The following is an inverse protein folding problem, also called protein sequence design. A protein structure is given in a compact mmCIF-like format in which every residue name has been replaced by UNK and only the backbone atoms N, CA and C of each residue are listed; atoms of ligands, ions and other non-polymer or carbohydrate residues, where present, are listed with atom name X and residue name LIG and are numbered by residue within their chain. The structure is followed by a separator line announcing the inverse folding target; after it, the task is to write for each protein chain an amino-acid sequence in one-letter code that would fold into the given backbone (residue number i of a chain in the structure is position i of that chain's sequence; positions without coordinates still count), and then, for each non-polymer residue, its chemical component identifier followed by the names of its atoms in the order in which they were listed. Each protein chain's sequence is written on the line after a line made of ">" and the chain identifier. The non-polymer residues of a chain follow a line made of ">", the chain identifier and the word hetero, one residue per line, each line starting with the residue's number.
data_IF_555493111083
#
_entry.id   IF_555493111083
#
_cell.length_a   1.000
_cell.length_b   1.000
_cell.length_c   1.000
_cell.angle_alpha   90.00
_cell.angle_beta   90.00
_cell.angle_gamma   90.00
#
_symmetry.space_group_name_H-M   'P 1'
#
loop_
_entity.id
_entity.type
_entity.pdbx_description
1 polymer ?
#
# COMPACT_ATOMS: atom_id res chain seq x y z
N UNK A 1 -0.58 -2.34 19.68
CA UNK A 1 -1.42 -2.35 18.83
C UNK A 1 -0.46 -1.96 18.15
N UNK A 2 -0.32 -2.56 16.93
CA UNK A 2 0.72 -2.35 15.98
C UNK A 2 0.72 -4.07 14.73
N UNK A 3 -0.65 -3.62 13.58
CA UNK A 3 -0.21 -4.24 12.56
C UNK A 3 1.11 -4.15 11.94
N UNK A 4 1.78 -4.99 11.24
CA UNK A 4 3.11 -4.98 10.56
C UNK A 4 3.24 -3.90 9.34
N UNK A 5 2.52 -2.97 9.08
CA UNK A 5 2.01 -2.33 7.78
C UNK A 5 3.63 -1.63 7.25
N UNK A 6 3.47 -1.58 6.20
CA UNK A 6 5.22 -1.03 5.63
C UNK A 6 4.70 0.89 5.64
N UNK A 7 3.78 1.23 6.27
CA UNK A 7 3.76 2.76 6.38
C UNK A 7 3.24 2.99 8.18
N UNK A 8 3.42 1.73 8.84
CA UNK A 8 3.01 1.81 10.50
C UNK A 8 3.87 2.71 11.04
N UNK A 9 4.97 3.39 10.40
CA UNK A 9 6.07 4.06 11.28
C UNK A 9 6.17 5.68 9.99
N UNK A 10 7.58 5.72 9.18
CA UNK A 10 7.29 6.39 8.36
C UNK A 10 7.10 5.85 7.23
N UNK A 11 5.52 6.45 6.84
CA UNK A 11 6.17 5.86 4.68
C UNK A 11 6.78 6.67 4.43
N UNK A 12 7.14 5.55 3.40
CA UNK A 12 8.58 5.98 2.07
C UNK A 12 8.43 4.99 1.39
N UNK A 13 8.87 5.04 0.37
CA UNK A 13 8.89 4.52 -0.60
C UNK A 13 10.12 3.54 -0.90
N UNK A 14 10.83 3.42 0.00
CA UNK A 14 12.03 2.43 0.47
C UNK A 14 11.66 1.41 1.19
N UNK A 15 10.41 1.82 2.35
CA UNK A 15 10.10 0.99 3.24
C UNK A 15 8.88 -0.37 2.44
N UNK A 16 8.33 0.87 1.57
CA UNK A 16 6.95 0.00 0.92
C UNK A 16 7.96 -1.17 -0.38
N UNK A 17 9.07 -0.86 -0.94
CA UNK A 17 9.58 -1.45 -1.37
C UNK A 17 10.39 -2.74 -0.72
N UNK A 18 11.02 -2.85 -0.08
CA UNK A 18 11.43 -3.35 0.95
C UNK A 18 10.60 -4.55 1.31
N UNK A 19 9.29 -4.00 1.88
CA UNK A 19 8.25 -5.11 2.15
C UNK A 19 7.85 -6.22 1.12
N UNK A 20 8.04 -5.27 0.19
CA UNK A 20 7.33 -6.16 -1.39
C UNK A 20 8.73 -7.50 -2.00
N UNK A 21 9.81 -6.44 -1.32
CA UNK A 21 10.96 -7.43 -1.67
C UNK A 21 10.94 -8.40 -0.56
N UNK A 22 10.91 -8.48 0.75
CA UNK A 22 10.65 -9.46 1.79
C UNK A 22 9.98 -10.50 1.18
N UNK A 23 8.81 -9.90 0.73
CA UNK A 23 7.77 -11.11 0.83
C UNK A 23 7.97 -11.77 -0.80
N UNK A 24 8.66 -11.10 -1.44
CA UNK A 24 9.03 -11.60 -3.07
C UNK A 24 7.51 -11.61 -4.04
N UNK A 25 6.82 -10.31 -3.40
CA UNK A 25 5.31 -10.38 -4.28
C UNK A 25 6.00 -9.82 -5.88
N UNK A 26 5.41 -10.97 -6.43
CA UNK A 26 5.75 -10.00 -7.97
C UNK A 26 4.57 -8.40 -8.22
N UNK A 27 4.99 -7.99 -9.24
CA UNK A 27 4.07 -6.37 -9.86
C UNK A 27 2.83 -6.88 -9.62
N UNK A 28 1.90 -8.22 -10.03
CA UNK A 28 0.83 -8.37 -9.89
C UNK A 28 0.17 -8.21 -8.30
N UNK A 29 0.67 -8.87 -7.70
CA UNK A 29 0.92 -9.84 -6.38
C UNK A 29 0.76 -7.73 -5.44
N UNK A 30 1.61 -7.02 -6.27
CA UNK A 30 2.02 -5.78 -5.31
C UNK A 30 1.06 -4.50 -5.89
N UNK A 31 0.06 -5.02 -6.63
CA UNK A 31 -1.15 -4.50 -7.08
C UNK A 31 -2.67 -4.43 -6.42
N UNK A 32 -2.82 -6.48 -6.31
CA UNK A 32 -3.13 -6.36 -5.32
C UNK A 32 -3.52 -5.78 -3.43
N UNK A 33 -2.27 -5.87 -3.63
CA UNK A 33 -1.91 -5.69 -1.92
C UNK A 33 -1.83 -3.99 -2.05
N UNK A 34 -1.83 -3.18 -2.87
CA UNK A 34 -2.21 -1.71 -2.95
C UNK A 34 -3.74 -1.39 -3.08
N UNK A 35 -4.21 -1.91 -4.01
CA UNK A 35 -5.96 -2.35 -4.05
C UNK A 35 -6.64 -2.38 -2.83
N UNK A 36 -6.21 -3.62 -2.30
CA UNK A 36 -6.22 -3.80 -0.63
C UNK A 36 -6.59 -2.76 -0.05
N UNK A 37 -5.43 -1.65 0.14
CA UNK A 37 -5.34 -0.45 0.78
C UNK A 37 -5.98 0.72 0.45
N UNK A 38 -6.09 0.21 -1.15
CA UNK A 38 -6.93 1.81 -1.44
C UNK A 38 -8.21 1.62 -1.42
N UNK A 39 -9.50 0.49 -1.29
CA UNK A 39 -10.56 0.18 -1.17
C UNK A 39 -10.44 0.34 0.22
N UNK A 40 -9.56 0.10 1.15
CA UNK A 40 -9.98 0.38 2.53
C UNK A 40 -9.70 1.83 3.16
N UNK A 41 -8.97 2.21 2.39
CA UNK A 41 -9.08 4.33 2.22
C UNK A 41 -10.13 4.58 1.91
N UNK A 42 -10.36 4.01 1.02
CA UNK A 42 -12.28 4.58 0.19
C UNK A 42 -12.81 4.07 1.18
N UNK A 43 -13.25 3.47 1.42
CA UNK A 43 -14.51 2.92 2.53
C UNK A 43 -14.48 3.70 3.65
N UNK A 44 -13.17 4.08 3.92
CA UNK A 44 -13.44 4.75 5.39
C UNK A 44 -13.19 6.15 5.31
N UNK A 45 -13.29 7.14 4.21
CA UNK A 45 -13.26 8.07 3.83
C UNK A 45 -14.89 8.35 2.92
N UNK A 46 -15.57 7.45 2.45
CA UNK A 46 -16.83 7.14 2.09
C UNK A 46 -18.08 7.09 3.33
N UNK A 47 -17.39 6.55 4.31
CA UNK A 47 -17.83 6.36 5.68
C UNK A 47 -18.09 7.60 7.02
N UNK A 48 -16.67 8.43 6.34
CA UNK A 48 -17.01 9.62 7.69
C UNK A 48 -17.64 10.83 6.84
N UNK A 49 -18.34 11.61 7.25
CA UNK A 49 -19.20 12.46 6.65
C UNK A 49 -18.40 13.83 6.23
N UNK A 50 -17.40 14.02 7.20
CA UNK A 50 -16.22 14.95 7.21
C UNK A 50 -15.31 14.76 6.26
N UNK A 51 -14.78 13.34 5.81
CA UNK A 51 -13.13 12.69 5.12
C UNK A 51 -14.61 13.29 3.78
N UNK A 52 -15.77 12.31 3.93
CA UNK A 52 -16.48 12.51 2.32
C UNK A 52 -16.07 13.92 1.97
N UNK A 53 -16.69 15.12 2.47
CA UNK A 53 -16.77 16.04 2.40
C UNK A 53 -15.10 16.64 1.87
N UNK A 54 -14.47 16.79 2.22
CA UNK A 54 -12.89 16.96 2.01
C UNK A 54 -12.17 15.73 1.15
N UNK A 55 -12.00 14.83 1.28
CA UNK A 55 -11.10 14.07 0.72
C UNK A 55 -11.38 13.12 -0.61
N UNK A 56 -12.93 12.95 -0.30
CA UNK A 56 -13.95 11.99 -1.43
C UNK A 56 -13.13 12.11 -3.25
N UNK A 57 -12.78 13.83 -3.67
CA UNK A 57 -12.15 14.09 -4.70
C UNK A 57 -11.07 13.41 -4.94
N UNK A 58 -9.75 13.03 -3.48
CA UNK A 58 -8.65 12.59 -3.97
C UNK A 58 -9.03 10.51 -4.03
N UNK A 59 -10.09 9.89 -4.32
CA UNK A 59 -10.15 8.60 -5.03
C UNK A 59 -10.95 8.79 -6.34
N UNK A 60 -11.06 10.06 -6.80
CA UNK A 60 -12.22 10.14 -8.29
C UNK A 60 -11.12 9.04 -9.18
N UNK A 61 -9.53 8.84 -8.71
CA UNK A 61 -8.79 8.20 -9.84
C UNK A 61 -7.68 6.92 -9.33
N UNK A 62 -7.94 6.09 -9.75
CA UNK A 62 -7.26 5.37 -9.25
C UNK A 62 -5.87 4.86 -10.39
N UNK A 63 -4.72 4.84 -10.04
CA UNK A 63 -4.26 4.57 -8.04
C UNK A 63 -4.29 6.13 -7.43
N UNK A 64 -4.63 6.03 -6.47
CA UNK A 64 -4.17 7.10 -5.51
C UNK A 64 -2.98 7.73 -5.06
N UNK A 65 -2.55 9.60 -5.01
CA UNK A 65 -1.53 10.05 -5.06
C UNK A 65 -0.87 10.55 -6.52
N UNK A 66 -0.20 11.37 -5.76
CA UNK A 66 0.43 12.48 -7.16
C UNK A 66 1.32 11.90 -7.96
N UNK A 67 1.93 10.52 -7.32
CA UNK A 67 2.83 9.38 -8.47
C UNK A 67 1.93 8.71 -8.95
N UNK A 68 0.48 8.69 -9.42
CA UNK A 68 0.21 7.52 -9.71
C UNK A 68 0.20 7.34 -10.68
N UNK A 69 0.04 8.16 -11.99
CA UNK A 69 0.72 8.00 -13.30
C UNK A 69 2.13 8.09 -14.13
N UNK A 70 3.04 8.86 -12.96
CA UNK A 70 4.24 9.24 -13.22
C UNK A 70 5.14 7.70 -13.54
N UNK A 71 5.00 6.97 -14.21
CA UNK A 71 6.03 5.75 -14.40
C UNK A 71 7.55 6.23 -14.87
N UNK A 72 7.60 7.64 -15.16
CA UNK A 72 8.62 8.12 -15.92
C UNK A 72 9.80 7.62 -14.92
N UNK A 73 11.07 6.79 -15.32
CA UNK A 73 11.99 6.45 -14.35
C UNK A 73 11.75 5.31 -13.74
N UNK A 74 10.60 4.51 -12.96
CA UNK A 74 10.45 3.64 -11.76
C UNK A 74 10.54 2.59 -12.22
N UNK A 75 11.25 2.06 -13.38
CA UNK A 75 11.46 0.66 -13.49
C UNK A 75 11.02 -0.52 -12.49
N UNK A 76 9.72 -1.07 -12.54
CA UNK A 76 8.78 -1.67 -11.41
C UNK A 76 8.76 -1.25 -9.97
N UNK A 77 8.65 0.38 -9.36
CA UNK A 77 8.62 0.78 -8.40
C UNK A 77 6.82 1.69 -7.95
N UNK A 78 6.46 1.88 -9.68
CA UNK A 78 4.92 2.23 -9.42
C UNK A 78 4.05 2.02 -8.19
N UNK A 79 3.69 0.69 -7.52
CA UNK A 79 3.30 0.48 -6.51
C UNK A 79 3.73 0.44 -5.23
N UNK A 80 5.11 0.77 -5.30
CA UNK A 80 6.07 1.05 -3.79
C UNK A 80 5.84 2.38 -3.70
N UNK A 81 6.03 3.51 -5.01
CA UNK A 81 5.85 4.85 -4.83
C UNK A 81 4.39 5.44 -4.32
N UNK A 82 3.20 4.46 -5.31
CA UNK A 82 1.81 4.52 -4.87
C UNK A 82 1.73 4.80 -3.60
N UNK A 83 1.72 3.04 -3.20
CA UNK A 83 1.73 2.75 -1.58
C UNK A 83 2.89 3.86 -0.32
N UNK A 84 3.22 4.52 -1.24
CA UNK A 84 3.95 5.49 0.16
C UNK A 84 3.00 6.93 0.25
N UNK A 85 2.39 7.24 -1.05
CA UNK A 85 1.50 8.01 -1.00
C UNK A 85 0.06 7.88 -0.19
N UNK A 86 -0.86 6.65 -0.86
CA UNK A 86 -1.92 6.34 -0.48
C UNK A 86 -1.44 5.91 1.64
N UNK A 87 0.24 5.31 1.84
CA UNK A 87 0.12 5.27 3.12
C UNK A 87 0.32 6.34 4.21
N UNK A 88 0.83 7.25 3.74
CA UNK A 88 0.98 8.59 4.39
C UNK A 88 -0.22 8.82 4.92
N UNK A 89 -1.24 9.06 3.43
CA UNK A 89 -2.82 9.49 4.12
C UNK A 89 -3.24 8.78 5.08
N UNK A 90 -3.30 7.61 4.96
CA UNK A 90 -3.55 6.58 5.60
C UNK A 90 -3.42 7.18 7.13
N UNK A 91 -2.06 6.70 7.61
CA UNK A 91 -1.35 7.12 8.68
C UNK A 91 -2.04 8.33 9.50
N UNK A 92 -1.55 9.46 8.07
CA UNK A 92 -2.23 10.83 9.26
C UNK A 92 -3.79 10.89 9.14
N UNK A 93 -4.48 10.56 8.41
CA UNK A 93 -6.11 10.92 8.50
C UNK A 93 -6.69 9.66 8.67
N UNK A 94 -6.42 8.60 8.53
CA UNK A 94 -7.48 7.87 8.92
C UNK A 94 -7.13 6.63 10.28
N UNK A 95 -5.93 6.32 10.28
CA UNK A 95 -5.78 5.60 11.65
C UNK A 95 -5.52 6.21 12.64
N UNK A 96 -5.46 7.68 13.03
CA UNK A 96 -5.98 8.29 14.05
C UNK A 96 -6.81 8.36 14.55
N UNK A 97 -8.26 7.92 13.56
CA UNK A 97 -9.70 8.25 13.99
C UNK A 97 -10.40 6.67 14.00
N UNK A 98 -9.62 5.56 13.99
CA UNK A 98 -9.77 4.08 14.23
C UNK A 98 -10.16 3.81 16.19
N UNK A 99 -11.27 2.60 16.18
CA UNK A 99 -11.42 2.54 17.49
C UNK A 99 -10.54 1.10 17.72
N UNK A 100 -9.92 1.23 18.89
CA UNK A 100 -9.46 -0.13 18.81
C UNK A 100 -9.71 -1.73 18.88
N UNK A 101 -11.21 -1.67 18.75
CA UNK A 101 -11.84 -2.55 18.15
C UNK A 101 -11.75 -2.45 16.18
N UNK A 102 -11.87 -1.78 15.39
CA UNK A 102 -12.11 -1.40 14.10
C UNK A 102 -10.25 -1.73 14.35
N UNK A 103 -9.64 -1.18 14.47
CA UNK A 103 -7.78 -2.01 14.26
C UNK A 103 -7.15 -2.39 14.49
N UNK A 104 -8.03 -3.25 16.07
CA UNK A 104 -7.91 -5.25 15.83
C UNK A 104 -8.45 -6.31 14.66
N UNK A 105 -9.73 -5.39 14.21
CA UNK A 105 -9.90 -6.15 12.92
C UNK A 105 -9.33 -5.92 12.14
N UNK A 106 -8.69 -4.71 11.66
CA UNK A 106 -7.94 -4.28 10.65
C UNK A 106 -6.01 -5.30 10.34
N UNK A 107 -5.76 -5.01 11.63
CA UNK A 107 -4.45 -5.69 11.43
C UNK A 107 -5.12 -7.50 11.65
N UNK A 108 -6.19 -7.96 11.87
CA UNK A 108 -6.13 -9.29 11.39
C UNK A 108 -6.93 -9.41 10.10
N UNK A 109 -7.89 -8.94 9.21
CA UNK A 109 -7.92 -8.63 7.81
C UNK A 109 -6.97 -8.94 7.02
N UNK A 110 -5.62 -7.69 7.61
CA UNK A 110 -4.80 -7.41 6.69
C UNK A 110 -3.76 -9.19 6.68
N UNK A 111 -3.45 -9.49 7.87
CA UNK A 111 -2.66 -10.53 8.12
C UNK A 111 -3.80 -11.56 6.94
N UNK A 112 -4.84 -12.03 7.41
CA UNK A 112 -5.39 -12.55 6.17
C UNK A 112 -5.38 -12.39 4.87
N UNK A 113 -5.17 -11.42 4.51
CA UNK A 113 -4.87 -10.87 3.29
C UNK A 113 -3.55 -11.09 2.82
N UNK A 114 -2.43 -11.07 3.57
CA UNK A 114 -1.06 -10.96 3.74
C UNK A 114 -1.16 -12.30 2.92
N UNK A 115 -1.39 -13.99 4.24
CA UNK A 115 -1.47 -14.93 3.84
C UNK A 115 -1.94 -15.65 2.48
N UNK A 116 -3.39 -15.19 2.09
CA UNK A 116 -3.43 -15.20 0.44
C UNK A 116 -2.86 -15.14 0.25
N UNK A 117 -2.02 -13.29 -0.24
CA UNK A 117 -1.31 -13.12 -1.47
C UNK A 117 0.15 -13.80 -1.26
N UNK A 118 0.63 -14.98 -0.09
CA UNK A 118 1.81 -15.75 -0.24
C UNK A 118 1.53 -17.09 -0.08
N UNK A 119 0.26 -17.31 -0.67
CA UNK A 119 -0.21 -18.50 -0.66
C UNK A 119 -0.02 -18.59 -2.22
N UNK A 120 -1.15 -17.43 -2.96
CA UNK A 120 -0.56 -17.30 -4.65
C UNK A 120 0.82 -16.75 -5.03
N UNK A 121 1.66 -16.13 -4.31
CA UNK A 121 3.30 -16.40 -4.85
C UNK A 121 3.37 -17.58 -5.77
N UNK A 122 3.34 -18.52 -4.49
CA UNK A 122 3.86 -19.54 -5.33
C UNK A 122 3.38 -20.38 -6.74
N UNK A 123 2.24 -19.58 -7.38
CA UNK A 123 1.82 -19.44 -8.55
C UNK A 123 1.99 -18.24 -9.41
N UNK A 124 2.52 -17.62 -8.78
CA UNK A 124 2.85 -15.97 -9.93
C UNK A 124 4.19 -15.60 -8.89
N UNK A 125 5.75 -16.40 -9.19
CA UNK A 125 6.75 -16.22 -9.09
C UNK A 125 7.07 -14.93 -9.35
N UNK A 126 7.96 -13.98 -8.67
CA UNK A 126 8.17 -12.82 -8.69
C UNK A 126 9.58 -12.73 -9.71
N UNK A 127 9.49 -12.23 -11.07
CA UNK A 127 10.70 -12.43 -11.71
C UNK A 127 12.27 -11.98 -10.79
N UNK A 128 12.96 -12.42 -11.38
CA UNK A 128 14.15 -12.07 -10.97
C UNK A 128 14.95 -10.71 -10.67
N UNK A 129 15.63 -10.39 -9.31
CA UNK A 129 15.99 -9.01 -9.30
C UNK A 129 16.73 -8.70 -10.69
N UNK A 130 16.77 -7.78 -11.19
CA UNK A 130 17.89 -7.83 -12.25
C UNK A 130 19.65 -6.88 -11.76
N UNK A 131 20.43 -6.92 -12.68
CA UNK A 131 21.77 -7.19 -11.93
C UNK A 131 22.64 -6.01 -11.06
N UNK A 132 21.98 -5.13 -11.78
CA UNK A 132 22.03 -3.53 -11.01
C UNK A 132 21.10 -3.04 -10.11
N UNK A 133 21.79 -3.43 -8.75
CA UNK A 133 20.73 -2.83 -7.83
C UNK A 133 19.55 -1.32 -7.77
N UNK A 134 18.49 -2.31 -7.46
CA UNK A 134 17.39 -1.54 -7.76
C UNK A 134 17.33 0.34 -7.34
N UNK A 135 17.59 0.36 -6.24
CA UNK A 135 17.84 1.72 -5.58
C UNK A 135 18.99 2.34 -5.87
N UNK A 136 20.00 1.65 -6.71
CA UNK A 136 21.35 3.00 -6.58
C UNK A 136 21.38 3.81 -7.05
N UNK A 137 21.99 5.30 -6.72
CA UNK A 137 22.08 6.27 -7.46
C UNK A 137 22.96 5.85 -8.15
N UNK A 138 22.92 6.09 -9.21
CA UNK A 138 23.96 6.19 -10.10
C UNK A 138 24.53 7.80 -10.24
#
# INVERSE_FOLDING_TARGET
>A
MSGHYPFGGKANRVTAFAFFEKNQLSLELQERYYRWWYDFAKAAVENDPDLKATRLVDFQHYPFGQHAETNFHLHGYKWATALADLGAFIANVIFPKLSEDAAHKLAHDHDTMMKALLTERAKAPREAAPDVGRYRHV
#
